data_IF_134156868548
#
_entry.id   IF_134156868548
#
_cell.length_a   1.000
_cell.length_b   1.000
_cell.length_c   1.000
_cell.angle_alpha   90.00
_cell.angle_beta   90.00
_cell.angle_gamma   90.00
#
_symmetry.space_group_name_H-M   'P 1'
#
loop_
_entity.id
_entity.type
_entity.pdbx_description
1 polymer ?
#
# COMPACT_ATOMS: atom_id res chain seq x y z
N UNK A 1 17.91 14.14 17.97
CA UNK A 1 17.51 14.43 16.77
C UNK A 1 16.33 13.98 16.21
N UNK A 2 15.30 14.65 16.48
CA UNK A 2 13.98 14.62 16.04
C UNK A 2 14.17 14.23 14.52
N UNK A 3 14.03 12.75 14.30
CA UNK A 3 13.71 12.46 13.02
C UNK A 3 12.49 13.17 12.11
N UNK A 4 12.77 14.19 11.07
CA UNK A 4 11.28 14.78 10.27
C UNK A 4 10.72 14.56 9.58
N UNK A 5 10.78 12.59 9.51
CA UNK A 5 9.55 11.93 9.13
C UNK A 5 8.98 10.80 10.21
N UNK A 6 7.69 11.23 10.35
CA UNK A 6 6.65 10.32 11.06
C UNK A 6 6.00 9.17 10.48
N UNK A 7 6.00 8.21 10.34
CA UNK A 7 5.17 6.95 10.52
C UNK A 7 4.57 6.44 10.98
N UNK A 8 3.07 6.75 10.62
CA UNK A 8 1.49 6.78 11.16
C UNK A 8 1.20 5.29 10.42
N UNK A 9 1.36 4.03 10.98
CA UNK A 9 0.83 2.66 10.49
C UNK A 9 -0.23 2.27 11.45
N UNK A 10 -1.13 2.18 10.89
CA UNK A 10 -3.13 1.87 12.13
C UNK A 10 -3.28 0.79 11.63
N UNK A 11 -3.78 -0.40 12.60
CA UNK A 11 -4.72 -0.83 12.02
C UNK A 11 -5.93 -0.87 12.80
N UNK A 12 -7.18 -0.09 12.40
CA UNK A 12 -8.29 0.20 12.90
C UNK A 12 -9.39 -0.94 13.06
N UNK A 13 -10.19 -1.29 14.21
CA UNK A 13 -10.83 -2.15 14.17
C UNK A 13 -12.33 -2.05 14.12
N UNK A 14 -13.28 -2.02 14.08
CA UNK A 14 -15.01 -2.25 14.20
C UNK A 14 -15.49 -3.61 14.24
N UNK A 15 -16.07 -4.16 15.03
CA UNK A 15 -17.32 -5.13 14.80
C UNK A 15 -16.22 -6.43 14.93
N UNK A 16 -15.11 -6.52 14.54
CA UNK A 16 -14.01 -7.56 14.86
C UNK A 16 -13.64 -7.52 13.54
N UNK A 17 -14.23 -6.80 12.24
CA UNK A 17 -13.66 -6.22 10.95
C UNK A 17 -12.16 -5.54 11.22
N UNK A 18 -10.83 -5.64 10.35
CA UNK A 18 -9.85 -4.77 10.48
C UNK A 18 -9.83 -4.09 9.05
N UNK A 19 -9.40 -3.21 9.17
CA UNK A 19 -8.39 -2.38 8.40
C UNK A 19 -7.13 -1.43 8.40
N UNK A 20 -6.13 -1.73 7.65
CA UNK A 20 -4.34 -1.20 7.66
C UNK A 20 -4.50 -0.07 6.99
N UNK A 21 -3.91 1.33 7.67
CA UNK A 21 -3.56 2.09 6.67
C UNK A 21 -2.21 2.61 7.18
N UNK A 22 -1.34 2.77 6.36
CA UNK A 22 -0.10 3.66 6.35
C UNK A 22 0.15 5.41 6.07
N UNK A 23 0.47 6.07 6.47
CA UNK A 23 0.31 7.47 6.45
C UNK A 23 1.84 8.32 6.89
N UNK A 24 1.87 9.47 6.36
CA UNK A 24 3.10 9.90 6.50
C UNK A 24 3.41 11.52 6.98
N UNK A 25 3.66 11.88 7.97
CA UNK A 25 3.94 13.45 8.10
C UNK A 25 5.07 13.75 8.08
N UNK A 26 5.84 14.53 7.47
CA UNK A 26 6.46 15.31 7.36
C UNK A 26 7.16 16.90 7.91
N UNK A 27 8.16 17.17 8.90
CA UNK A 27 8.42 18.45 9.57
C UNK A 27 9.58 19.65 8.89
N UNK A 28 8.62 20.42 7.85
CA UNK A 28 9.21 21.40 7.35
C UNK A 28 9.36 20.37 5.61
N UNK A 29 10.12 21.29 4.30
CA UNK A 29 10.22 21.07 3.18
C UNK A 29 10.71 19.58 3.18
N UNK A 30 9.83 18.60 2.35
CA UNK A 30 10.11 17.05 1.94
C UNK A 30 11.37 17.10 1.16
N UNK A 31 12.56 15.89 1.38
CA UNK A 31 13.62 16.04 0.52
C UNK A 31 13.35 15.71 -1.38
N UNK A 32 13.72 16.09 -2.30
CA UNK A 32 13.75 15.52 -3.22
C UNK A 32 13.20 14.01 -3.31
N UNK A 33 14.62 13.09 -2.97
CA UNK A 33 14.49 12.15 -3.03
C UNK A 33 13.82 11.18 -2.05
N UNK A 34 13.10 11.76 -0.69
CA UNK A 34 12.46 11.30 -0.06
C UNK A 34 10.81 11.26 -1.05
N UNK A 35 10.63 12.10 -1.35
CA UNK A 35 9.16 12.35 -2.28
C UNK A 35 8.96 11.31 -3.64
N UNK A 36 10.04 11.35 -4.24
CA UNK A 36 10.37 10.21 -5.36
C UNK A 36 10.42 9.10 -5.11
N UNK A 37 10.97 8.44 -3.65
CA UNK A 37 10.89 7.60 -3.20
C UNK A 37 9.48 6.44 -3.04
N UNK A 38 8.69 7.84 -1.83
CA UNK A 38 7.46 7.80 -1.73
C UNK A 38 6.34 7.17 -3.14
N UNK A 39 6.99 8.11 -3.78
CA UNK A 39 5.66 8.05 -5.15
C UNK A 39 6.21 7.14 -5.54
N UNK A 40 7.12 6.30 -5.32
CA UNK A 40 8.03 4.82 -6.03
C UNK A 40 7.16 4.08 -5.33
N UNK A 41 6.86 4.30 -4.24
CA UNK A 41 6.21 3.07 -3.71
C UNK A 41 4.76 3.13 -3.87
N UNK A 42 3.94 3.95 -3.86
CA UNK A 42 3.01 3.94 -4.12
C UNK A 42 2.62 3.46 -5.16
N UNK A 43 3.15 3.65 -6.17
CA UNK A 43 3.03 2.98 -7.35
C UNK A 43 2.71 1.72 -7.29
N UNK A 44 4.00 0.59 -6.76
CA UNK A 44 4.28 -0.95 -6.42
C UNK A 44 2.86 -0.58 -5.86
N UNK A 45 2.44 -0.59 -4.61
CA UNK A 45 1.19 -0.25 -4.41
C UNK A 45 -0.27 -0.56 -4.77
N UNK A 46 -0.14 0.40 -5.91
CA UNK A 46 -1.19 1.00 -6.86
C UNK A 46 -0.96 -0.18 -8.04
N UNK A 47 -0.16 -1.28 -8.35
CA UNK A 47 0.01 -2.08 -9.29
C UNK A 47 -0.51 -3.18 -8.35
N UNK A 48 0.13 -3.76 -7.49
CA UNK A 48 -0.49 -4.69 -6.59
C UNK A 48 -2.24 -4.55 -6.59
N UNK A 49 -2.63 -3.26 -5.92
CA UNK A 49 -4.40 -3.30 -6.07
C UNK A 49 -4.88 -3.22 -7.13
N UNK A 50 -4.35 -2.41 -8.18
CA UNK A 50 -4.75 -2.55 -9.69
C UNK A 50 -4.66 -3.99 -10.24
N UNK A 51 -4.23 -4.78 -9.75
CA UNK A 51 -4.32 -6.56 -10.54
C UNK A 51 -4.93 -7.33 -9.34
N UNK A 52 -5.31 -6.92 -8.10
CA UNK A 52 -6.13 -8.01 -7.24
C UNK A 52 -7.64 -8.03 -7.69
N UNK A 53 -7.88 -8.90 -8.59
CA UNK A 53 -9.48 -9.05 -8.72
C UNK A 53 -9.91 -10.73 -8.69
N UNK A 54 -10.85 -10.59 -8.57
CA UNK A 54 -11.75 -12.31 -8.16
C UNK A 54 -10.78 -13.15 -8.98
N UNK A 55 -10.97 -14.68 -8.78
CA UNK A 55 -10.21 -15.24 -9.47
C UNK A 55 -8.90 -15.24 -9.90
N UNK A 56 -8.30 -14.55 -9.70
CA UNK A 56 -6.53 -14.31 -9.58
C UNK A 56 -5.71 -15.05 -8.90
N UNK A 57 -5.21 -16.00 -8.87
CA UNK A 57 -4.10 -16.26 -7.80
C UNK A 57 -3.60 -15.09 -6.87
N UNK A 58 -3.48 -15.42 -5.34
CA UNK A 58 -2.61 -14.34 -5.06
C UNK A 58 -1.53 -14.37 -4.95
N UNK A 59 -0.28 -15.30 -5.46
CA UNK A 59 0.94 -15.93 -5.70
C UNK A 59 1.27 -14.56 -6.77
N UNK A 60 0.05 -14.23 -7.80
CA UNK A 60 0.23 -13.90 -9.08
C UNK A 60 0.46 -12.29 -8.82
N UNK A 61 -0.30 -11.65 -7.83
CA UNK A 61 -0.32 -9.95 -7.14
C UNK A 61 0.75 -10.04 -6.63
N UNK A 62 1.70 -11.15 -5.98
CA UNK A 62 2.94 -10.55 -5.41
C UNK A 62 4.19 -10.71 -6.00
N UNK A 63 3.67 -11.70 -7.57
CA UNK A 63 4.56 -11.17 -8.49
C UNK A 63 4.83 -10.33 -9.01
N UNK A 64 3.92 -9.32 -9.30
CA UNK A 64 3.14 -8.13 -9.84
C UNK A 64 3.79 -7.42 -8.96
N UNK A 65 3.94 -7.51 -7.69
CA UNK A 65 4.39 -6.77 -6.48
C UNK A 65 6.14 -6.71 -7.01
N UNK A 66 6.60 -7.58 -7.07
CA UNK A 66 7.85 -7.58 -7.12
C UNK A 66 8.84 -7.25 -8.90
N UNK A 67 7.79 -7.53 -9.69
CA UNK A 67 7.89 -6.35 -11.07
C UNK A 67 8.14 -5.18 -10.85
N UNK A 68 6.85 -4.83 -9.89
CA UNK A 68 6.96 -3.07 -10.16
C UNK A 68 8.15 -2.77 -9.16
N UNK A 69 8.96 -3.68 -8.31
CA UNK A 69 9.51 -3.09 -7.49
C UNK A 69 10.87 -2.69 -8.22
N UNK A 70 11.14 -4.13 -9.02
CA UNK A 70 12.38 -4.43 -10.28
C UNK A 70 12.37 -2.62 -11.25
N UNK A 71 11.47 -2.45 -11.59
CA UNK A 71 10.48 -1.59 -12.51
C UNK A 71 11.44 -0.04 -12.13
N UNK A 72 10.93 0.19 -10.57
CA UNK A 72 11.31 1.04 -10.20
C UNK A 72 12.55 1.42 -9.47
N UNK A 73 13.60 0.32 -9.83
CA UNK A 73 14.94 0.14 -9.44
C UNK A 73 15.19 -0.33 -8.62
N UNK A 74 14.32 -0.84 -7.28
CA UNK A 74 14.38 -1.73 -5.99
C UNK A 74 14.20 -2.68 -6.17
N UNK A 75 15.04 -3.52 -7.16
CA UNK A 75 14.31 -5.10 -6.87
C UNK A 75 14.62 -5.95 -6.01
N UNK A 76 15.40 -6.03 -4.82
CA UNK A 76 15.82 -6.51 -3.71
C UNK A 76 14.76 -5.97 -2.12
N UNK A 77 14.19 -4.78 -2.48
CA UNK A 77 13.81 -4.04 -1.26
C UNK A 77 12.38 -5.06 -0.65
N UNK A 78 11.88 -5.43 -1.63
CA UNK A 78 10.51 -6.36 -1.22
C UNK A 78 10.65 -7.31 -0.14
N UNK A 79 12.07 -8.00 -0.19
CA UNK A 79 12.67 -8.97 0.78
C UNK A 79 12.59 -8.69 2.11
N UNK A 80 13.19 -7.38 2.24
CA UNK A 80 12.86 -6.15 3.94
C UNK A 80 11.88 -6.47 4.26
N UNK A 81 10.77 -6.90 3.78
CA UNK A 81 9.58 -6.89 4.55
C UNK A 81 8.53 -7.43 4.13
N UNK A 82 7.12 -8.49 4.43
CA UNK A 82 6.40 -9.04 4.08
C UNK A 82 5.63 -8.12 3.30
N UNK A 83 4.54 -8.15 2.03
CA UNK A 83 4.20 -8.04 1.10
C UNK A 83 2.59 -7.39 1.28
N UNK A 84 2.14 -8.02 2.14
CA UNK A 84 0.53 -8.04 2.44
C UNK A 84 -0.50 -9.20 2.03
N UNK A 85 -1.26 -9.03 2.25
CA UNK A 85 -2.43 -10.35 1.45
C UNK A 85 -3.91 -9.86 2.44
N UNK A 86 -4.88 -11.06 2.65
CA UNK A 86 -6.07 -10.94 2.66
C UNK A 86 -6.05 -10.74 3.91
N UNK A 87 -7.09 -9.46 4.33
CA UNK A 87 -7.12 -8.88 5.70
C UNK A 87 -9.06 -9.18 6.13
N UNK A 88 -9.32 -9.02 7.23
CA UNK A 88 -10.62 -9.25 7.43
C UNK A 88 -10.83 -9.63 9.27
N UNK A 89 -11.34 -10.40 9.76
CA UNK A 89 -11.50 -10.63 11.44
C UNK A 89 -9.92 -10.92 11.85
N UNK A 90 -9.23 -11.09 11.10
CA UNK A 90 -7.67 -11.23 11.34
C UNK A 90 -6.75 -10.21 11.11
N UNK A 91 -5.84 -9.82 11.53
CA UNK A 91 -4.75 -8.76 10.58
C UNK A 91 -4.27 -9.27 9.83
N UNK A 92 -4.16 -10.46 9.12
CA UNK A 92 -4.23 -10.79 7.93
C UNK A 92 -4.79 -12.47 8.27
N UNK A 93 -5.24 -12.53 7.00
CA UNK A 93 -5.79 -13.67 7.16
C UNK A 93 -5.20 -14.93 6.31
N UNK A 94 -4.60 -14.43 5.67
CA UNK A 94 -2.96 -15.21 4.74
C UNK A 94 -2.17 -14.16 4.59
N UNK A 95 -0.98 -14.04 4.47
CA UNK A 95 0.09 -13.11 4.06
C UNK A 95 0.43 -14.11 2.41
N UNK A 96 0.64 -12.60 1.11
CA UNK A 96 0.91 -13.38 -0.26
C UNK A 96 2.36 -13.75 -0.23
N UNK A 97 3.03 -14.62 -0.70
CA UNK A 97 4.62 -15.02 -1.24
C UNK A 97 3.97 -15.81 -2.38
N UNK A 98 5.23 -16.18 -2.89
CA UNK A 98 5.51 -17.33 -4.12
C UNK A 98 4.94 -18.35 -4.35
N UNK A 99 4.53 -19.20 -3.07
CA UNK A 99 3.47 -20.21 -2.97
C UNK A 99 2.37 -20.38 -2.07
N UNK A 100 1.55 -19.26 -2.26
CA UNK A 100 0.44 -19.02 -1.76
C UNK A 100 -0.78 -19.32 -2.29
N UNK A 101 -1.54 -20.36 -2.33
CA UNK A 101 -2.41 -21.09 -3.58
C UNK A 101 -3.56 -20.67 -3.42
N UNK A 102 -4.16 -19.48 -2.69
CA UNK A 102 -5.08 -19.16 -2.26
C UNK A 102 -5.53 -18.24 -3.80
N UNK A 103 -6.69 -18.38 -4.14
CA UNK A 103 -7.37 -17.63 -5.10
C UNK A 103 -8.06 -16.35 -4.77
N UNK A 104 -8.69 -15.29 -5.20
CA UNK A 104 -9.07 -13.92 -4.37
C UNK A 104 -10.32 -14.33 -5.05
N UNK A 105 -10.73 -14.23 -4.07
CA UNK A 105 -12.57 -14.08 -4.23
C UNK A 105 -13.39 -12.41 -4.08
N UNK A 106 -14.41 -12.91 -5.12
CA UNK A 106 -15.41 -11.56 -4.90
C UNK A 106 -15.35 -11.40 -3.69
N UNK A 107 -15.43 -9.53 -3.29
CA UNK A 107 -15.94 -8.84 -2.22
C UNK A 107 -14.56 -9.41 -1.04
N UNK A 108 -13.44 -9.67 -1.33
CA UNK A 108 -12.62 -10.52 -0.34
C UNK A 108 -11.46 -8.80 -0.39
N UNK A 109 -11.52 -8.84 1.21
CA UNK A 109 -10.25 -7.47 1.27
C UNK A 109 -9.27 -7.71 1.26
N UNK A 110 -8.50 -7.01 1.06
CA UNK A 110 -6.65 -6.65 1.06
C UNK A 110 -5.97 -5.75 1.33
N UNK A 111 -5.09 -5.91 2.19
CA UNK A 111 -4.14 -5.01 2.58
C UNK A 111 -2.96 -5.07 1.84
N UNK A 112 -2.44 -4.53 0.76
CA UNK A 112 -1.00 -4.82 0.46
C UNK A 112 -0.42 -3.61 0.90
N UNK A 113 1.35 -3.81 1.47
CA UNK A 113 2.09 -3.19 2.12
C UNK A 113 3.49 -3.12 1.72
N UNK A 114 3.88 -2.52 0.57
CA UNK A 114 4.85 -2.72 0.40
C UNK A 114 5.86 -1.62 1.16
N UNK A 115 6.85 -1.69 1.25
CA UNK A 115 8.18 -0.78 1.71
C UNK A 115 9.17 -0.54 0.68
N UNK A 116 9.68 0.56 1.05
CA UNK A 116 10.85 0.97 0.72
C UNK A 116 12.04 1.79 1.65
N UNK A 117 12.74 1.71 2.00
CA UNK A 117 13.82 2.16 2.72
C UNK A 117 13.56 3.49 2.78
N UNK A 118 12.72 3.77 4.34
CA UNK A 118 12.45 4.94 4.29
C UNK A 118 10.97 5.79 4.14
N UNK A 119 9.59 4.34 3.84
CA UNK A 119 8.71 5.04 3.27
C UNK A 119 7.80 3.23 2.99
N UNK A 120 6.61 3.68 3.16
CA UNK A 120 5.97 2.23 3.01
C UNK A 120 4.29 3.14 2.67
N UNK A 121 3.65 2.17 1.72
CA UNK A 121 2.57 2.39 1.08
C UNK A 121 1.80 1.26 1.58
N UNK A 122 0.25 1.63 2.36
CA UNK A 122 -0.54 0.59 2.75
C UNK A 122 -2.31 1.54 2.82
N UNK A 123 -3.03 0.68 2.27
CA UNK A 123 -4.57 0.97 2.32
C UNK A 123 -5.30 -0.41 2.24
N UNK A 124 -6.58 -0.55 2.81
CA UNK A 124 -7.36 -1.67 2.23
C UNK A 124 -8.11 -1.53 1.22
N UNK A 125 -8.51 -2.26 0.54
CA UNK A 125 -9.22 -2.46 -0.17
C UNK A 125 -10.46 -3.66 -0.96
N UNK A 126 -11.22 -3.67 -1.51
CA UNK A 126 -12.11 -4.98 -1.76
C UNK A 126 -11.51 -5.16 -3.13
N UNK A 127 -11.77 -6.28 -3.34
CA UNK A 127 -11.71 -7.30 -5.12
C UNK A 127 -12.47 -7.25 -4.87
N UNK A 128 -13.04 -6.64 -6.29
CA UNK A 128 -14.65 -6.84 -7.33
C UNK A 128 -14.40 -6.86 -8.60
N UNK A 129 -15.37 -7.62 -9.01
CA UNK A 129 -15.44 -7.63 -10.48
C UNK A 129 -15.46 -6.16 -11.48
N UNK A 130 -15.75 -5.35 -10.90
CA UNK A 130 -15.30 -4.04 -11.78
C UNK A 130 -13.64 -2.99 -11.52
N UNK A 131 -12.93 -4.14 -10.39
CA UNK A 131 -11.46 -3.43 -10.07
C UNK A 131 -11.40 -3.56 -8.38
N UNK A 132 -10.64 -2.77 -8.12
CA UNK A 132 -10.17 -2.62 -6.44
C UNK A 132 -11.34 -1.54 -6.03
N UNK A 133 -12.01 -1.68 -5.12
CA UNK A 133 -12.76 -0.74 -4.30
C UNK A 133 -11.81 -0.04 -3.19
N UNK A 134 -11.32 1.39 -2.60
CA UNK A 134 -10.94 1.67 -1.75
C UNK A 134 -11.52 2.06 -0.10
N UNK A 135 -11.68 0.94 0.39
CA UNK A 135 -11.77 1.10 1.66
C UNK A 135 -11.43 1.91 2.73
N UNK A 136 -9.70 2.25 2.73
CA UNK A 136 -9.33 3.08 3.26
C UNK A 136 -8.93 4.41 2.30
N UNK A 137 -8.92 5.44 2.59
CA UNK A 137 -8.26 6.88 1.46
C UNK A 137 -8.02 7.96 2.14
N UNK A 138 -7.39 8.83 1.47
CA UNK A 138 -7.19 9.90 2.66
C UNK A 138 -8.33 10.90 2.63
N UNK A 139 -8.55 11.63 3.57
CA UNK A 139 -9.59 12.07 4.52
C UNK A 139 -9.11 13.42 4.38
N UNK A 140 -7.98 13.32 5.85
CA UNK A 140 -7.43 15.10 6.42
C UNK A 140 -5.58 14.98 5.35
N UNK A 141 -5.61 14.23 4.77
CA UNK A 141 -3.93 14.10 4.25
C UNK A 141 -3.85 14.56 2.56
N UNK A 142 -3.17 15.37 2.64
CA UNK A 142 -2.98 15.62 0.88
C UNK A 142 -2.77 14.88 0.16
N UNK A 143 -3.40 14.63 -0.98
CA UNK A 143 -3.86 13.44 -2.35
C UNK A 143 -2.14 13.74 -3.32
N UNK A 144 -2.17 12.45 -4.29
CA UNK A 144 -1.46 12.25 -5.25
C UNK A 144 -2.35 11.40 -5.92
N UNK A 145 -2.47 11.46 -7.10
CA UNK A 145 -3.10 11.08 -8.16
C UNK A 145 -2.23 9.76 -8.88
N UNK A 146 -2.63 8.60 -9.08
CA UNK A 146 -1.71 7.23 -9.51
C UNK A 146 -2.21 6.64 -10.60
N UNK A 147 -2.26 6.34 -11.73
CA UNK A 147 -2.65 5.84 -12.98
C UNK A 147 -1.97 4.44 -13.58
N UNK A 148 -2.50 3.06 -12.92
CA UNK A 148 -1.46 2.05 -13.23
C UNK A 148 -2.85 0.91 -13.52
N UNK A 149 -2.46 0.12 -14.77
CA UNK A 149 -2.93 -1.19 -15.41
C UNK A 149 -4.44 -0.24 -15.70
N UNK A 150 -4.90 0.54 -16.20
CA UNK A 150 -6.30 1.28 -16.80
C UNK A 150 -7.15 1.69 -15.41
N UNK A 151 -6.43 1.72 -14.50
CA UNK A 151 -7.21 1.73 -12.90
C UNK A 151 -6.63 3.25 -12.36
N UNK A 152 -7.05 4.41 -12.20
CA UNK A 152 -7.28 5.53 -11.43
C UNK A 152 -6.69 5.37 -10.00
N UNK A 153 -6.02 6.03 -8.63
CA UNK A 153 -5.94 6.18 -7.48
C UNK A 153 -6.02 7.59 -6.88
N UNK A 154 -6.65 7.73 -5.93
CA UNK A 154 -6.42 9.20 -5.38
C UNK A 154 -5.57 8.56 -3.68
N UNK A 155 -3.96 8.23 -4.14
CA UNK A 155 -3.68 8.05 -2.85
C UNK A 155 -3.25 9.32 -1.66
N UNK A 156 -3.27 8.92 -0.59
CA UNK A 156 -2.55 9.78 0.26
C UNK A 156 -1.09 10.48 -0.36
N UNK A 157 -0.57 11.44 -0.18
CA UNK A 157 0.53 12.11 -0.13
C UNK A 157 1.22 12.42 1.25
N UNK A 158 2.74 12.61 1.12
CA UNK A 158 2.73 13.20 2.48
C UNK A 158 2.63 14.17 2.49
N UNK A 159 2.21 14.38 4.33
CA UNK A 159 1.66 15.92 5.04
C UNK A 159 2.33 16.52 5.42
N UNK A 160 3.02 17.62 4.83
CA UNK A 160 3.96 18.56 5.34
C UNK A 160 3.18 19.13 6.68
N UNK A 161 3.90 19.45 7.68
CA UNK A 161 3.72 20.38 8.66
C UNK A 161 5.25 21.38 9.23
N UNK A 162 4.51 23.01 9.10
CA UNK A 162 5.47 23.34 10.21
C UNK A 162 6.41 22.98 10.88
N UNK A 163 7.60 22.80 11.02
CA UNK A 163 8.72 22.58 12.58
C UNK A 163 8.13 23.24 13.50
N UNK A 164 7.38 22.67 14.67
CA UNK A 164 7.28 23.87 15.58
C UNK A 164 8.82 24.46 16.07
N UNK A 165 8.59 25.91 16.17
CA UNK A 165 9.56 26.58 16.48
C UNK A 165 10.31 25.72 18.15
#
# INVERSE_FOLDING_TARGET
>A
KIQKLLMISVNARKWGLIVSLTRFVHFGKIPRELKKKYEANVFIDCTMMAHTQPGTPAKEIFQKGIEAYRGKGYPEEWKCHHQGGSIGYTGRDYRANSNTPDIIQENQAFTWNPSLTGTKSEDTILATLNGPEMITRPVIYPTLSMKVAGVSFKRPAILVKEGGG
#
